data_IF_939873510157
#
_entry.id   IF_939873510157
#
_cell.length_a   1.000
_cell.length_b   1.000
_cell.length_c   1.000
_cell.angle_alpha   90.00
_cell.angle_beta   90.00
_cell.angle_gamma   90.00
#
_symmetry.space_group_name_H-M   'P 1'
#
loop_
_entity.id
_entity.type
_entity.pdbx_description
1 polymer ?
#
# COMPACT_ATOMS: atom_id res chain seq x y z
N UNK A 1 61.26 22.23 36.79
CA UNK A 1 61.02 20.83 36.16
C UNK A 1 59.47 21.01 36.68
N UNK A 2 58.74 20.02 35.43
CA UNK A 2 57.24 20.23 35.11
C UNK A 2 56.89 21.33 34.00
N UNK A 3 57.53 20.99 33.32
CA UNK A 3 57.10 21.28 31.77
C UNK A 3 56.46 19.64 31.20
N UNK A 4 55.39 20.19 30.25
CA UNK A 4 54.16 18.85 29.99
C UNK A 4 53.58 18.44 30.25
N UNK A 5 52.04 18.86 30.32
CA UNK A 5 50.82 18.07 30.05
C UNK A 5 50.00 18.33 29.59
N UNK A 6 49.89 19.60 28.56
CA UNK A 6 48.71 20.53 28.15
C UNK A 6 48.42 20.11 26.54
N UNK A 7 49.37 19.06 26.31
CA UNK A 7 49.45 18.67 24.75
C UNK A 7 48.93 17.48 24.52
N UNK A 8 47.46 16.73 25.30
CA UNK A 8 47.07 15.75 24.53
C UNK A 8 45.60 16.06 24.54
N UNK A 9 45.03 17.24 24.70
CA UNK A 9 43.12 17.82 24.22
C UNK A 9 43.56 18.04 23.22
N UNK A 10 43.90 18.06 22.05
CA UNK A 10 43.64 18.96 20.64
C UNK A 10 44.08 17.38 19.29
N UNK A 11 43.47 15.94 19.58
CA UNK A 11 43.97 15.32 18.59
C UNK A 11 42.87 14.63 18.93
N UNK A 12 41.37 14.82 18.59
CA UNK A 12 40.18 14.29 19.08
C UNK A 12 38.91 14.81 17.97
N UNK A 13 39.11 16.10 17.20
CA UNK A 13 38.02 16.47 16.33
C UNK A 13 38.12 16.58 14.91
N UNK A 14 38.35 15.45 14.21
CA UNK A 14 38.49 15.13 12.52
C UNK A 14 38.05 13.80 12.85
N UNK A 15 37.68 13.97 13.15
CA UNK A 15 36.44 12.00 12.79
C UNK A 15 35.14 12.39 12.80
N UNK A 16 34.51 13.28 11.97
CA UNK A 16 32.79 12.64 11.94
C UNK A 16 31.95 13.59 11.01
N UNK A 17 32.36 13.54 10.16
CA UNK A 17 31.48 14.37 8.88
C UNK A 17 31.47 13.72 7.60
N UNK A 18 31.27 12.27 7.63
CA UNK A 18 30.82 11.79 6.68
C UNK A 18 29.57 11.81 6.39
N UNK A 19 29.54 12.94 5.45
CA UNK A 19 28.18 12.76 4.45
C UNK A 19 27.68 12.03 4.03
N UNK A 20 26.85 11.40 4.60
CA UNK A 20 26.10 9.67 4.41
C UNK A 20 25.14 10.40 3.19
N UNK A 21 26.13 9.99 1.90
CA UNK A 21 25.15 10.10 0.52
C UNK A 21 24.12 8.90 0.58
N UNK A 22 22.91 9.44 1.17
CA UNK A 22 22.02 8.27 1.04
C UNK A 22 21.76 8.14 -0.78
N UNK A 23 22.44 7.08 -1.33
CA UNK A 23 22.10 6.48 -2.65
C UNK A 23 21.12 5.99 -2.44
N UNK A 24 19.71 7.04 -3.59
CA UNK A 24 18.29 6.36 -3.62
C UNK A 24 18.75 5.25 -4.43
N UNK A 25 18.79 3.77 -3.95
CA UNK A 25 18.65 2.90 -5.04
C UNK A 25 17.16 2.65 -5.19
N UNK A 26 17.19 3.36 -6.55
CA UNK A 26 15.49 2.79 -7.16
C UNK A 26 15.25 1.76 -7.60
N UNK A 27 15.31 0.77 -6.50
CA UNK A 27 15.07 -0.82 -6.05
C UNK A 27 13.81 -0.56 -7.45
N UNK A 28 13.58 -1.74 -8.05
CA UNK A 28 12.61 -1.92 -8.96
C UNK A 28 11.33 -2.19 -7.39
N UNK A 29 10.74 -1.16 -7.26
CA UNK A 29 9.61 -1.78 -6.88
C UNK A 29 8.34 -2.30 -7.35
N UNK A 30 8.00 -3.39 -6.69
CA UNK A 30 6.98 -4.58 -7.57
C UNK A 30 5.59 -3.53 -6.67
N UNK A 31 4.56 -3.29 -7.64
CA UNK A 31 3.80 -2.24 -7.36
C UNK A 31 2.33 -3.04 -8.75
N UNK A 32 1.14 -2.80 -8.44
CA UNK A 32 0.29 -3.37 -9.03
C UNK A 32 -0.70 -4.91 -8.56
N UNK A 33 -0.02 -5.20 -7.79
CA UNK A 33 -0.44 -6.85 -7.47
C UNK A 33 -1.56 -7.01 -6.50
N UNK A 34 -2.12 -7.63 -6.84
CA UNK A 34 -3.04 -8.93 -5.77
C UNK A 34 -2.41 -9.65 -5.04
N UNK A 35 -2.77 -9.14 -3.88
CA UNK A 35 -2.65 -10.52 -2.72
C UNK A 35 -3.12 -11.62 -2.40
N UNK A 36 -3.25 -12.42 -2.47
CA UNK A 36 -4.61 -13.40 -2.48
C UNK A 36 -4.23 -14.01 -0.82
N UNK A 37 -5.13 -13.45 0.18
CA UNK A 37 -5.03 -14.46 1.44
C UNK A 37 -6.82 -15.21 1.73
N UNK A 38 -7.48 -15.22 0.48
CA UNK A 38 -8.58 -16.29 0.46
C UNK A 38 -8.44 -17.72 0.87
N UNK A 39 -9.45 -18.31 1.29
CA UNK A 39 -9.32 -19.49 1.88
C UNK A 39 -10.66 -20.69 1.55
N UNK A 40 -11.49 -19.81 1.30
CA UNK A 40 -13.14 -20.40 0.67
C UNK A 40 -13.37 -20.82 -0.42
N UNK A 41 -14.17 -21.49 -1.06
CA UNK A 41 -14.31 -21.13 -2.35
C UNK A 41 -15.22 -20.04 -2.23
N UNK A 42 -16.03 -19.11 -1.85
CA UNK A 42 -16.65 -17.81 -2.01
C UNK A 42 -15.64 -16.88 -2.13
N UNK A 43 -14.30 -16.72 -1.40
CA UNK A 43 -13.17 -16.12 -1.53
C UNK A 43 -12.28 -15.98 -2.28
N UNK A 44 -12.06 -17.38 -3.03
CA UNK A 44 -11.58 -18.19 -4.25
C UNK A 44 -12.41 -17.29 -5.87
N UNK A 45 -13.46 -17.30 -5.72
CA UNK A 45 -14.38 -16.66 -6.86
C UNK A 45 -14.54 -14.91 -6.83
N UNK A 46 -14.41 -14.89 -5.68
CA UNK A 46 -14.82 -13.00 -5.50
C UNK A 46 -13.09 -13.24 -5.74
N UNK A 47 -12.11 -13.51 -5.77
CA UNK A 47 -10.35 -12.96 -5.95
C UNK A 47 -10.33 -13.42 -7.37
N UNK A 48 -10.72 -14.48 -8.23
CA UNK A 48 -11.31 -14.60 -9.52
C UNK A 48 -11.31 -13.94 -10.25
N UNK A 49 -12.74 -13.09 -9.60
CA UNK A 49 -13.64 -12.10 -10.39
C UNK A 49 -12.87 -10.71 -10.57
N UNK A 50 -12.53 -10.12 -9.20
CA UNK A 50 -12.00 -8.97 -8.82
C UNK A 50 -10.58 -8.90 -9.44
N UNK A 51 -9.39 -9.73 -9.54
CA UNK A 51 -8.43 -9.64 -10.00
C UNK A 51 -8.30 -9.76 -11.66
N UNK A 52 -9.21 -10.64 -12.02
CA UNK A 52 -9.98 -10.16 -13.56
C UNK A 52 -9.86 -8.82 -13.83
N UNK A 53 -10.92 -8.19 -13.11
CA UNK A 53 -11.07 -6.96 -13.32
C UNK A 53 -10.07 -5.58 -13.14
N UNK A 54 -9.00 -6.11 -12.01
CA UNK A 54 -7.79 -5.24 -11.30
C UNK A 54 -6.86 -5.31 -12.53
N UNK A 55 -6.59 -6.57 -13.48
CA UNK A 55 -5.52 -6.40 -14.42
C UNK A 55 -6.13 -5.66 -15.91
N UNK A 56 -7.19 -5.07 -16.00
CA UNK A 56 -7.65 -4.26 -16.65
C UNK A 56 -8.06 -3.11 -16.47
N UNK A 57 -7.41 -2.65 -15.09
CA UNK A 57 -7.21 -0.94 -15.15
C UNK A 57 -6.20 -0.63 -14.91
N UNK A 58 -6.22 0.34 -16.17
CA UNK A 58 -5.08 1.26 -16.20
C UNK A 58 -5.03 1.68 -14.84
N UNK A 59 -3.40 2.31 -14.73
CA UNK A 59 -2.86 3.23 -13.56
C UNK A 59 -2.76 2.66 -11.98
N UNK A 60 -2.55 1.31 -12.11
CA UNK A 60 -2.38 0.78 -10.98
C UNK A 60 -1.36 0.63 -10.61
N UNK A 61 -0.07 1.28 -10.66
CA UNK A 61 0.96 0.93 -10.32
C UNK A 61 1.47 2.48 -8.69
N UNK A 62 1.99 1.75 -8.34
CA UNK A 62 1.87 2.52 -6.79
C UNK A 62 0.92 1.83 -5.63
N UNK A 63 -0.13 0.71 -6.38
CA UNK A 63 -1.91 0.17 -5.54
C UNK A 63 -1.42 -1.27 -5.43
N UNK A 64 -0.86 -1.72 -4.55
CA UNK A 64 -1.37 -3.51 -4.17
C UNK A 64 -2.57 -3.29 -3.08
N UNK A 65 -3.61 -4.29 -3.77
CA UNK A 65 -4.78 -4.48 -3.03
C UNK A 65 -3.95 -6.16 -2.49
N UNK A 66 -4.79 -6.73 -1.03
CA UNK A 66 -4.66 -7.39 -0.25
C UNK A 66 -6.13 -7.89 0.13
N UNK A 67 -6.53 -8.77 -0.44
CA UNK A 67 -8.01 -9.71 -0.04
C UNK A 67 -7.87 -10.55 0.73
N UNK A 68 -8.28 -10.12 1.87
CA UNK A 68 -8.23 -10.96 3.47
C UNK A 68 -9.18 -11.72 4.06
N UNK A 69 -9.26 -13.16 3.86
CA UNK A 69 -10.16 -13.85 4.26
C UNK A 69 -10.39 -14.14 5.93
N UNK A 70 -11.19 -14.49 6.23
CA UNK A 70 -11.75 -14.51 8.16
C UNK A 70 -12.91 -15.34 7.88
N UNK A 71 -12.80 -16.76 7.91
CA UNK A 71 -13.51 -17.93 7.69
C UNK A 71 -14.12 -18.34 9.50
N UNK A 72 -15.62 -18.05 9.79
CA UNK A 72 -16.82 -18.92 10.59
C UNK A 72 -17.07 -19.31 10.34
N UNK A 73 -17.08 -20.67 11.00
CA UNK A 73 -17.26 -22.21 10.67
C UNK A 73 -18.78 -22.43 10.84
N UNK A 74 -19.23 -21.48 11.33
CA UNK A 74 -21.22 -21.71 11.79
C UNK A 74 -21.67 -20.42 10.93
N UNK A 75 -20.96 -19.60 10.50
CA UNK A 75 -21.75 -17.80 10.30
C UNK A 75 -21.73 -17.61 8.78
N UNK A 76 -20.48 -18.50 7.93
CA UNK A 76 -20.26 -18.05 6.77
C UNK A 76 -18.61 -17.51 6.74
N UNK A 77 -18.32 -16.76 6.11
CA UNK A 77 -16.87 -15.84 5.79
C UNK A 77 -16.95 -14.66 5.36
N UNK A 78 -16.20 -13.89 6.40
CA UNK A 78 -15.80 -12.07 5.70
C UNK A 78 -14.74 -12.15 5.13
N UNK A 79 -15.20 -11.23 3.76
CA UNK A 79 -13.91 -10.82 2.77
C UNK A 79 -13.89 -9.05 3.57
N UNK A 80 -12.17 -8.74 3.35
CA UNK A 80 -11.54 -7.43 3.69
C UNK A 80 -10.89 -7.38 2.38
N UNK A 81 -11.40 -6.22 1.78
CA UNK A 81 -10.59 -5.89 0.79
C UNK A 81 -9.74 -4.69 1.17
N UNK A 82 -8.15 -4.30 0.99
CA UNK A 82 -7.11 -3.39 1.45
C UNK A 82 -6.42 -2.99 0.54
N UNK A 83 -6.10 -1.58 0.10
CA UNK A 83 -5.63 -0.88 -1.06
C UNK A 83 -3.51 -0.40 -0.21
N UNK A 84 -2.94 -0.88 -0.31
CA UNK A 84 -1.81 -0.52 1.14
C UNK A 84 -2.23 0.16 1.95
N UNK A 85 -2.55 -1.23 2.40
CA UNK A 85 -3.48 -1.48 3.96
C UNK A 85 -4.31 -0.29 4.64
N UNK A 86 -5.10 0.01 3.71
CA UNK A 86 -6.61 0.72 3.91
C UNK A 86 -7.88 -0.18 3.34
N UNK A 87 -8.15 -0.49 4.40
CA UNK A 87 -9.61 -0.66 4.27
C UNK A 87 -10.70 0.19 3.18
N UNK A 88 -10.71 -0.40 2.26
CA UNK A 88 -11.79 -0.28 0.98
C UNK A 88 -13.50 -0.66 0.98
N UNK A 89 -13.14 -2.07 0.78
CA UNK A 89 -14.62 -2.84 1.15
C UNK A 89 -14.44 -3.72 2.19
N UNK A 90 -15.87 -4.51 2.61
CA UNK A 90 -15.85 -5.56 3.51
C UNK A 90 -16.95 -6.17 3.02
N UNK A 91 -17.18 -7.32 2.82
CA UNK A 91 -18.80 -8.25 2.46
C UNK A 91 -18.86 -9.55 3.38
N UNK A 92 -19.71 -9.95 3.77
CA UNK A 92 -20.07 -11.73 3.96
C UNK A 92 -20.94 -12.34 3.30
N UNK A 93 -19.68 -13.25 2.96
CA UNK A 93 -20.82 -14.49 2.27
C UNK A 93 -21.14 -15.67 3.78
N UNK A 94 -22.48 -15.25 3.92
CA UNK A 94 -23.58 -16.38 4.40
C UNK A 94 -23.57 -17.38 3.53
N UNK A 95 -24.16 -19.02 4.65
CA UNK A 95 -24.85 -19.99 3.34
C UNK A 95 -25.57 -19.79 2.22
N UNK A 96 -26.59 -18.57 2.29
CA UNK A 96 -26.98 -18.71 0.90
C UNK A 96 -26.16 -17.89 -0.23
N UNK A 97 -26.61 -18.51 -1.46
CA UNK A 97 -25.91 -18.07 -2.63
C UNK A 97 -26.05 -16.62 -2.78
N UNK A 98 -24.85 -16.14 -2.51
CA UNK A 98 -25.17 -14.97 -2.97
C UNK A 98 -24.17 -14.38 -4.08
N UNK A 99 -24.32 -13.53 -5.15
CA UNK A 99 -24.17 -13.36 -6.33
C UNK A 99 -22.53 -12.68 -6.34
N UNK A 100 -21.52 -13.82 -5.93
CA UNK A 100 -19.86 -13.51 -5.62
C UNK A 100 -19.32 -12.41 -7.12
N UNK A 101 -19.82 -12.67 -8.07
CA UNK A 101 -19.57 -11.87 -9.06
C UNK A 101 -20.19 -10.06 -9.22
N UNK A 102 -21.66 -10.07 -8.79
CA UNK A 102 -21.73 -8.82 -8.13
C UNK A 102 -21.18 -8.17 -7.08
N UNK A 103 -20.49 -8.79 -5.87
CA UNK A 103 -19.85 -8.40 -4.94
C UNK A 103 -18.48 -8.28 -5.39
N UNK A 104 -17.95 -8.45 -6.14
CA UNK A 104 -16.80 -8.43 -6.78
C UNK A 104 -16.77 -6.84 -7.65
N UNK A 105 -17.93 -6.78 -8.73
CA UNK A 105 -18.06 -5.13 -9.46
C UNK A 105 -17.85 -4.32 -8.70
N UNK A 106 -18.95 -4.13 -7.37
CA UNK A 106 -18.92 -3.69 -6.72
C UNK A 106 -17.69 -3.05 -5.31
N UNK A 107 -16.97 -4.18 -5.30
CA UNK A 107 -15.38 -3.57 -4.63
C UNK A 107 -14.40 -2.94 -5.90
N UNK A 108 -14.82 -3.57 -7.45
CA UNK A 108 -14.26 -2.67 -8.15
C UNK A 108 -14.39 -1.18 -8.65
N UNK A 109 -15.49 -0.90 -7.99
CA UNK A 109 -16.38 0.06 -8.51
C UNK A 109 -16.11 1.20 -6.98
N UNK A 110 -15.80 0.84 -5.85
CA UNK A 110 -15.16 1.51 -4.79
C UNK A 110 -13.80 1.55 -4.85
N UNK A 111 -12.91 0.62 -5.48
CA UNK A 111 -11.71 0.64 -5.66
C UNK A 111 -11.43 1.85 -7.05
N UNK A 112 -11.91 1.82 -7.49
CA UNK A 112 -11.99 2.78 -8.81
C UNK A 112 -12.28 4.61 -8.32
N UNK A 113 -13.04 4.49 -7.58
CA UNK A 113 -13.46 5.91 -6.83
C UNK A 113 -12.58 6.22 -5.76
N UNK A 114 -11.91 5.35 -4.99
CA UNK A 114 -10.37 5.60 -4.24
C UNK A 114 -9.29 5.69 -4.91
N UNK A 115 -9.33 5.03 -6.15
CA UNK A 115 -7.67 5.39 -6.84
C UNK A 115 -7.87 6.77 -6.67
N UNK A 116 -9.70 7.29 -8.37
CA UNK A 116 -9.44 8.70 -8.40
C UNK A 116 -9.54 9.89 -7.60
N UNK A 117 -9.77 9.43 -6.21
CA UNK A 117 -9.88 10.35 -5.21
C UNK A 117 -8.95 10.94 -4.79
N UNK A 118 -7.61 9.60 -4.61
CA UNK A 118 -5.93 9.84 -4.19
C UNK A 118 -5.37 10.70 -5.14
N UNK A 119 -5.73 10.37 -6.70
CA UNK A 119 -4.62 10.83 -7.42
C UNK A 119 -4.95 12.08 -7.71
N UNK A 120 -6.43 12.69 -7.18
CA UNK A 120 -7.19 13.96 -7.85
C UNK A 120 -6.39 14.88 -6.63
N UNK A 121 -6.33 14.33 -5.13
CA UNK A 121 -5.27 14.82 -4.37
C UNK A 121 -3.78 14.92 -4.53
N UNK A 122 -3.11 14.05 -5.16
CA UNK A 122 -1.91 14.28 -5.72
C UNK A 122 -1.47 15.50 -6.58
N UNK A 123 -2.31 15.29 -7.38
CA UNK A 123 -2.19 16.80 -8.36
C UNK A 123 -2.83 17.79 -8.07
N UNK A 124 -4.03 17.82 -6.64
CA UNK A 124 -4.00 19.73 -6.42
C UNK A 124 -2.75 19.92 -5.37
N UNK A 125 -2.24 18.81 -4.53
CA UNK A 125 -1.20 19.02 -3.54
C UNK A 125 -0.03 19.32 -4.42
N UNK A 126 0.17 18.90 -5.70
CA UNK A 126 1.65 19.31 -6.40
C UNK A 126 1.50 20.80 -7.02
N UNK A 127 0.29 20.83 -7.30
CA UNK A 127 0.21 22.72 -7.71
C UNK A 127 0.23 23.74 -6.52
N UNK A 128 -0.53 22.93 -5.20
CA UNK A 128 -0.18 23.99 -4.16
C UNK A 128 1.30 24.26 -4.04
N UNK A 129 2.61 23.58 -4.09
CA UNK A 129 3.45 23.41 -3.84
C UNK A 129 3.95 24.33 -4.77
N UNK A 130 4.28 24.34 -6.10
CA UNK A 130 4.38 25.42 -7.28
C UNK A 130 4.23 26.62 -6.97
N UNK A 131 3.13 26.94 -6.41
CA UNK A 131 2.52 28.30 -6.43
C UNK A 131 3.22 29.07 -4.95
N UNK A 132 3.91 28.68 -4.42
CA UNK A 132 4.75 29.08 -3.35
C UNK A 132 6.05 29.81 -3.69
N UNK A 133 6.70 29.66 -4.67
CA UNK A 133 7.75 29.77 -5.30
C UNK A 133 7.85 30.82 -6.15
N UNK A 134 7.32 32.24 -6.34
CA UNK A 134 7.25 33.00 -6.83
C UNK A 134 7.49 34.44 -6.11
#
# INVERSE_FOLDING_TARGET
MRWILTKTLWFGLLLSFTTQSSANSEGIEISGLVIDRTLTRFGKDFNFYYSSYWRDLPYTQGYNVTLTETVFPQAGTLLLLEINGKAIYRTHFGRRMSPVEERAKEAMLLTLDYIAKVRANEMTGDASLQLDGF
#
